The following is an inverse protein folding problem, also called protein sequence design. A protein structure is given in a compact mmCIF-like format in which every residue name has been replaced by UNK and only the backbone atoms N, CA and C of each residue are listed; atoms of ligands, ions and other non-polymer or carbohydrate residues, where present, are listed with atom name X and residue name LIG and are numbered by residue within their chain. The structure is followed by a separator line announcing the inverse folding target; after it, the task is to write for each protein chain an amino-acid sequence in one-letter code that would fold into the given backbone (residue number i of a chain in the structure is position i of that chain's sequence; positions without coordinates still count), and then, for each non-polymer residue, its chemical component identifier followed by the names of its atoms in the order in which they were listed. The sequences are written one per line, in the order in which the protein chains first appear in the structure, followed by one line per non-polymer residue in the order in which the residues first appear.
data_IF_887999657528
#
_entry.id   IF_887999657528
#
_cell.length_a   1.000
_cell.length_b   1.000
_cell.length_c   1.000
_cell.angle_alpha   90.00
_cell.angle_beta   90.00
_cell.angle_gamma   90.00
#
_symmetry.space_group_name_H-M   'P 1'
#
loop_
_entity.id
_entity.type
_entity.pdbx_description
1 polymer ?
#
# COMPACT_ATOMS: atom_id res chain seq x y z
N UNK A 1 -9.10 -25.02 -10.34
CA UNK A 1 -8.39 -26.56 -10.92
C UNK A 1 -8.80 -27.83 -9.56
N UNK A 2 -8.28 -27.44 -8.40
CA UNK A 2 -8.89 -28.54 -7.58
C UNK A 2 -10.19 -28.80 -7.57
N UNK A 3 -10.78 -27.46 -7.01
CA UNK A 3 -12.35 -27.35 -6.93
C UNK A 3 -13.72 -28.44 -8.22
N UNK A 4 -12.84 -28.20 -9.07
CA UNK A 4 -13.05 -28.72 -10.62
C UNK A 4 -13.37 -29.99 -10.61
N UNK A 5 -12.52 -31.02 -9.78
CA UNK A 5 -12.42 -32.29 -9.40
C UNK A 5 -13.36 -32.71 -8.20
N UNK A 6 -13.72 -31.75 -7.46
CA UNK A 6 -14.50 -32.24 -6.40
C UNK A 6 -13.80 -32.21 -5.10
N UNK A 7 -12.57 -31.37 -5.06
CA UNK A 7 -11.59 -31.78 -4.45
C UNK A 7 -12.11 -30.45 -2.99
N UNK A 8 -11.56 -30.42 -1.87
CA UNK A 8 -11.63 -29.26 -1.15
C UNK A 8 -10.46 -29.05 -0.96
N UNK A 9 -9.72 -27.39 -1.06
CA UNK A 9 -8.66 -26.82 -0.94
C UNK A 9 -8.90 -25.95 0.28
N UNK A 10 -7.27 -26.07 0.57
CA UNK A 10 -7.53 -25.18 2.18
C UNK A 10 -6.56 -24.42 1.48
N UNK A 11 -5.97 -23.36 1.58
CA UNK A 11 -5.09 -22.56 1.66
C UNK A 11 -4.55 -21.85 2.59
N UNK A 12 -3.27 -22.46 3.18
CA UNK A 12 -2.72 -22.19 4.22
C UNK A 12 -1.18 -20.85 4.02
N UNK A 13 -1.24 -20.62 5.38
CA UNK A 13 -0.31 -19.43 5.09
C UNK A 13 1.13 -20.45 5.54
N UNK A 14 2.18 -20.76 5.16
CA UNK A 14 3.24 -21.87 5.78
C UNK A 14 4.02 -20.98 6.95
N UNK A 15 4.01 -19.62 7.04
CA UNK A 15 4.41 -18.94 8.23
C UNK A 15 3.35 -19.51 9.83
N UNK A 16 2.43 -19.89 9.43
CA UNK A 16 1.93 -20.11 10.34
C UNK A 16 1.18 -21.75 10.69
N UNK A 17 1.97 -22.64 9.72
CA UNK A 17 1.91 -24.19 10.09
C UNK A 17 3.06 -24.22 11.38
N UNK A 18 2.66 -24.97 12.21
CA UNK A 18 3.40 -25.25 13.22
C UNK A 18 4.74 -26.49 12.84
N UNK A 19 5.91 -26.10 13.06
CA UNK A 19 7.32 -26.71 13.10
C UNK A 19 7.66 -27.21 14.05
N UNK A 20 8.04 -28.58 14.42
CA UNK A 20 8.92 -28.80 16.01
C UNK A 20 10.44 -28.42 15.36
N UNK A 21 11.25 -27.83 16.49
CA UNK A 21 12.23 -27.37 16.65
C UNK A 21 13.28 -28.20 15.74
N UNK A 22 13.19 -29.28 15.98
CA UNK A 22 14.18 -30.44 15.10
C UNK A 22 13.89 -29.96 13.58
N UNK A 23 12.42 -29.91 13.13
CA UNK A 23 12.72 -29.64 11.87
C UNK A 23 12.64 -28.34 11.21
N UNK A 24 13.84 -27.26 11.56
CA UNK A 24 13.41 -26.16 11.19
C UNK A 24 15.12 -25.94 11.06
N UNK A 25 15.66 -27.08 11.26
CA UNK A 25 17.14 -27.30 10.48
C UNK A 25 17.15 -28.31 8.94
N UNK A 26 16.09 -28.68 8.78
CA UNK A 26 16.02 -29.57 7.50
C UNK A 26 14.47 -29.36 6.80
N UNK A 27 14.83 -28.30 5.89
CA UNK A 27 13.98 -28.27 4.69
C UNK A 27 13.92 -28.48 3.23
N UNK A 28 13.14 -29.40 3.56
CA UNK A 28 12.71 -30.51 1.93
C UNK A 28 11.18 -30.24 1.97
N UNK A 29 10.78 -30.21 0.56
CA UNK A 29 9.71 -30.50 0.38
C UNK A 29 8.91 -31.67 0.85
N UNK A 30 9.64 -32.91 0.69
CA UNK A 30 8.30 -33.91 1.21
C UNK A 30 8.57 -34.06 2.88
N UNK A 31 9.74 -33.26 3.22
CA UNK A 31 9.37 -32.98 5.06
C UNK A 31 7.96 -31.91 5.15
N UNK A 32 8.19 -31.03 4.28
CA UNK A 32 6.85 -29.86 3.88
C UNK A 32 5.56 -30.87 4.15
N UNK A 33 5.85 -31.46 3.22
CA UNK A 33 4.12 -32.41 2.95
C UNK A 33 3.82 -33.14 4.02
N UNK A 34 4.71 -33.52 4.30
CA UNK A 34 4.56 -34.59 5.23
C UNK A 34 4.02 -33.75 6.40
N UNK A 35 4.69 -32.96 6.87
CA UNK A 35 4.27 -31.80 8.11
C UNK A 35 2.91 -31.44 7.99
N UNK A 36 2.20 -30.75 6.36
CA UNK A 36 1.04 -30.60 6.14
C UNK A 36 -0.20 -31.77 5.90
N UNK A 37 0.42 -32.30 5.74
CA UNK A 37 -0.23 -33.71 5.94
C UNK A 37 -1.09 -34.02 7.89
N UNK A 38 0.05 -33.97 8.35
CA UNK A 38 -0.37 -34.22 9.74
C UNK A 38 -0.56 -33.40 10.52
N UNK A 39 -0.88 -32.15 10.08
CA UNK A 39 -1.62 -30.92 10.66
C UNK A 39 -2.95 -30.81 9.98
N UNK A 40 -3.19 -31.17 8.62
CA UNK A 40 -4.52 -31.32 8.02
C UNK A 40 -5.08 -32.16 9.03
N UNK A 41 -4.45 -33.64 9.07
CA UNK A 41 -5.06 -34.74 9.70
C UNK A 41 -5.66 -34.44 11.15
N UNK A 42 -4.49 -33.34 11.77
CA UNK A 42 -5.00 -33.03 13.49
C UNK A 42 -5.83 -31.90 13.66
N UNK A 43 -6.51 -31.26 11.98
CA UNK A 43 -7.40 -30.74 12.35
C UNK A 43 -7.06 -29.05 12.35
N UNK A 44 -5.69 -28.95 12.71
CA UNK A 44 -4.63 -27.82 12.71
C UNK A 44 -4.72 -26.81 12.36
N UNK A 45 -4.65 -26.98 10.72
CA UNK A 45 -4.36 -25.91 9.69
C UNK A 45 -5.76 -25.10 9.43
N UNK A 46 -5.34 -24.02 9.66
CA UNK A 46 -5.93 -22.41 9.56
C UNK A 46 -6.05 -22.11 8.10
N UNK A 47 -7.48 -22.00 7.13
CA UNK A 47 -7.10 -21.42 5.80
C UNK A 47 -6.90 -20.31 5.62
N UNK A 48 -6.40 -19.24 4.81
CA UNK A 48 -6.44 -17.89 4.49
C UNK A 48 -7.47 -17.86 3.47
N UNK A 49 -8.47 -16.30 3.84
CA UNK A 49 -8.94 -16.15 2.49
C UNK A 49 -8.51 -15.61 1.13
N UNK A 50 -8.96 -16.25 0.67
CA UNK A 50 -8.07 -16.48 -0.94
C UNK A 50 -9.06 -15.28 -1.85
N UNK A 51 -8.72 -14.53 -1.82
CA UNK A 51 -10.04 -13.69 -3.23
C UNK A 51 -10.47 -13.96 -4.51
N UNK A 52 -11.53 -13.94 -4.80
CA UNK A 52 -12.27 -14.05 -5.90
C UNK A 52 -11.55 -13.67 -7.20
N UNK A 53 -11.67 -14.69 -8.76
CA UNK A 53 -10.91 -13.91 -9.86
C UNK A 53 -10.69 -12.95 -10.26
N UNK A 54 -12.18 -12.42 -9.79
CA UNK A 54 -12.30 -10.83 -10.23
C UNK A 54 -11.15 -9.82 -9.55
N UNK A 55 -11.35 -9.97 -8.13
CA UNK A 55 -10.55 -8.64 -6.92
C UNK A 55 -9.27 -9.45 -7.00
N UNK A 56 -8.73 -10.63 -7.65
CA UNK A 56 -7.22 -10.68 -8.22
C UNK A 56 -6.56 -10.12 -9.10
N UNK A 57 -7.18 -10.29 -9.94
CA UNK A 57 -7.17 -9.79 -11.19
C UNK A 57 -7.06 -7.78 -11.44
N UNK A 58 -8.37 -7.48 -10.39
CA UNK A 58 -8.56 -6.24 -10.33
C UNK A 58 -7.13 -6.05 -9.18
N UNK A 59 -6.85 -6.75 -8.35
CA UNK A 59 -5.41 -6.27 -7.62
C UNK A 59 -4.07 -6.31 -8.70
N UNK A 60 -4.36 -7.07 -9.44
CA UNK A 60 -3.12 -7.06 -10.56
C UNK A 60 -3.07 -5.74 -11.00
N UNK A 61 -4.10 -5.03 -11.71
CA UNK A 61 -4.28 -3.78 -12.63
C UNK A 61 -3.84 -2.43 -11.17
N UNK A 62 -4.49 -2.76 -9.98
CA UNK A 62 -3.60 -1.46 -9.32
C UNK A 62 -1.91 -1.94 -8.78
N UNK A 63 -1.70 -2.86 -8.60
CA UNK A 63 -0.12 -3.34 -8.33
C UNK A 63 0.91 -2.75 -9.87
N UNK A 64 -0.02 -3.08 -10.98
CA UNK A 64 0.59 -2.29 -12.10
C UNK A 64 1.04 -0.89 -12.20
N UNK A 65 -0.31 -0.21 -11.93
CA UNK A 65 -0.20 0.71 -11.56
C UNK A 65 0.88 1.84 -10.74
N UNK A 66 0.97 1.37 -9.73
CA UNK A 66 1.93 1.05 -8.28
C UNK A 66 3.37 1.15 -8.90
N UNK A 67 3.48 -0.03 -9.85
CA UNK A 67 4.95 -0.38 -10.35
C UNK A 67 5.40 0.91 -11.34
N UNK A 68 4.39 1.35 -12.06
CA UNK A 68 4.66 2.39 -13.26
C UNK A 68 5.01 3.54 -12.86
N UNK A 69 4.12 3.90 -11.36
CA UNK A 69 4.50 5.13 -10.44
C UNK A 69 5.82 4.67 -10.05
N UNK A 70 6.49 3.53 -9.77
CA UNK A 70 8.24 4.07 -9.25
C UNK A 70 8.78 3.87 -9.94
N UNK A 71 8.21 3.14 -11.33
CA UNK A 71 9.60 3.95 -12.67
C UNK A 71 9.19 5.14 -12.74
N UNK A 72 8.25 5.92 -12.96
CA UNK A 72 8.29 7.14 -13.10
C UNK A 72 8.64 8.30 -12.07
N UNK A 73 8.58 7.76 -10.93
CA UNK A 73 9.82 7.96 -9.88
C UNK A 73 11.09 7.89 -10.35
N UNK A 74 11.60 6.57 -10.67
CA UNK A 74 12.57 6.61 -10.74
C UNK A 74 13.46 7.31 -11.67
N UNK A 75 12.80 7.55 -13.02
CA UNK A 75 13.49 8.35 -13.71
C UNK A 75 13.34 9.79 -13.76
N UNK A 76 12.08 10.58 -12.78
CA UNK A 76 12.23 12.22 -12.51
C UNK A 76 13.61 11.93 -11.38
N UNK A 77 13.65 10.80 -10.95
CA UNK A 77 15.61 10.98 -9.81
C UNK A 77 16.60 10.76 -10.65
N UNK A 78 16.82 10.14 -11.83
CA UNK A 78 17.81 9.98 -12.35
C UNK A 78 17.79 11.62 -13.95
N UNK A 79 16.82 12.15 -14.15
CA UNK A 79 16.95 13.41 -14.88
C UNK A 79 17.27 14.54 -13.50
N UNK A 80 16.71 14.86 -12.07
CA UNK A 80 17.44 15.46 -11.47
C UNK A 80 18.59 15.45 -11.63
N UNK A 81 19.43 14.01 -11.33
CA UNK A 81 20.64 13.77 -10.77
C UNK A 81 21.77 13.79 -11.94
N UNK A 82 21.39 13.48 -13.07
CA UNK A 82 21.89 13.99 -14.27
C UNK A 82 21.91 15.89 -14.54
N UNK A 83 21.03 16.17 -14.00
CA UNK A 83 21.12 17.73 -14.54
C UNK A 83 22.08 18.23 -13.14
N UNK A 84 22.10 17.98 -12.36
CA UNK A 84 23.15 18.20 -11.03
C UNK A 84 24.44 17.30 -11.15
N UNK A 85 24.70 16.56 -11.92
CA UNK A 85 26.06 16.10 -12.41
C UNK A 85 26.32 16.87 -13.32
N UNK A 86 25.86 18.08 -14.29
CA UNK A 86 26.37 18.61 -15.63
C UNK A 86 26.18 19.86 -15.05
N UNK A 87 25.86 20.00 -13.64
CA UNK A 87 26.18 21.44 -12.80
C UNK A 87 24.93 22.60 -13.34
N UNK A 88 23.73 22.06 -13.74
CA UNK A 88 23.03 22.56 -14.69
C UNK A 88 21.63 22.92 -13.39
N UNK A 89 21.57 23.86 -12.73
CA UNK A 89 20.38 24.65 -11.64
C UNK A 89 19.50 24.80 -12.53
N UNK A 90 18.19 24.03 -11.98
CA UNK A 90 16.81 23.84 -12.10
C UNK A 90 16.56 25.44 -11.61
N UNK A 91 15.72 26.29 -12.18
CA UNK A 91 15.48 27.47 -11.94
C UNK A 91 13.94 27.57 -10.37
N UNK A 92 14.68 28.48 -9.52
CA UNK A 92 13.56 28.04 -8.46
C UNK A 92 12.26 28.10 -8.30
N UNK A 93 11.39 28.33 -9.75
CA UNK A 93 10.05 28.78 -10.07
C UNK A 93 9.65 27.20 -10.52
N UNK A 94 10.64 27.15 -11.46
CA UNK A 94 10.67 25.36 -11.54
C UNK A 94 10.81 23.82 -10.79
N UNK A 95 11.29 24.19 -10.16
CA UNK A 95 11.76 22.86 -8.91
C UNK A 95 10.45 22.79 -8.12
N UNK A 96 9.64 22.04 -8.22
CA UNK A 96 8.03 21.90 -7.50
C UNK A 96 8.32 19.76 -7.78
N UNK A 97 7.80 19.58 -6.37
CA UNK A 97 7.01 18.17 -6.31
C UNK A 97 6.78 17.78 -7.86
N UNK A 98 5.71 18.00 -8.14
CA UNK A 98 5.38 18.01 -9.28
C UNK A 98 5.71 18.76 -10.97
N UNK A 99 6.36 17.63 -11.79
CA UNK A 99 6.71 18.20 -12.95
C UNK A 99 5.59 18.66 -13.91
N UNK A 100 5.54 20.01 -13.61
CA UNK A 100 4.61 21.00 -14.71
C UNK A 100 4.67 20.63 -15.89
N UNK A 101 3.74 21.28 -16.89
CA UNK A 101 3.81 21.28 -18.47
C UNK A 101 5.51 22.01 -18.64
N UNK A 102 5.92 23.35 -17.83
CA UNK A 102 6.23 24.18 -18.02
C UNK A 102 7.74 23.67 -17.78
N UNK A 103 8.07 23.30 -16.85
CA UNK A 103 9.03 22.43 -16.40
C UNK A 103 9.31 21.13 -17.55
N UNK A 104 8.37 20.44 -17.91
CA UNK A 104 8.94 19.12 -18.92
C UNK A 104 9.64 20.58 -20.13
N UNK A 105 8.82 21.31 -20.71
CA UNK A 105 9.05 21.94 -21.90
C UNK A 105 10.38 22.93 -21.59
N UNK A 106 10.76 22.93 -20.22
CA UNK A 106 12.23 23.58 -19.92
C UNK A 106 13.00 22.47 -20.34
N UNK A 107 12.89 21.36 -19.65
CA UNK A 107 13.60 20.16 -19.90
C UNK A 107 13.93 19.92 -21.42
N UNK A 108 13.04 20.18 -22.39
CA UNK A 108 12.81 19.62 -23.35
C UNK A 108 13.90 20.78 -24.25
N UNK A 109 14.05 21.83 -24.27
CA UNK A 109 14.54 22.91 -24.43
C UNK A 109 15.96 23.17 -24.28
N UNK A 110 16.33 22.27 -23.15
CA UNK A 110 17.56 22.10 -23.21
C UNK A 110 18.39 21.41 -23.54
N UNK A 111 19.54 22.16 -24.23
CA UNK A 111 20.78 21.61 -25.15
C UNK A 111 22.35 20.98 -24.70
N UNK A 112 23.06 20.38 -25.30
CA UNK A 112 24.41 20.03 -24.50
C UNK A 112 25.40 20.71 -25.23
N UNK A 113 26.58 20.27 -25.23
CA UNK A 113 27.17 20.44 -25.89
C UNK A 113 27.93 19.39 -27.06
N UNK A 114 27.86 18.18 -26.30
CA UNK A 114 27.85 16.81 -27.37
C UNK A 114 26.61 16.37 -27.56
N UNK A 115 26.15 16.10 -28.85
CA UNK A 115 25.09 15.68 -29.59
C UNK A 115 24.66 13.98 -28.56
N UNK A 116 25.59 13.17 -28.52
CA UNK A 116 25.17 12.09 -27.80
C UNK A 116 24.75 11.99 -26.58
N UNK A 117 25.16 13.73 -25.62
CA UNK A 117 24.49 13.58 -24.20
C UNK A 117 23.05 14.36 -24.55
N UNK A 118 22.76 15.17 -25.96
CA UNK A 118 21.29 15.24 -26.20
C UNK A 118 20.54 14.03 -26.23
N UNK A 119 20.91 13.41 -27.01
CA UNK A 119 19.91 11.73 -27.40
C UNK A 119 20.24 11.26 -26.35
N UNK A 120 21.04 10.98 -25.26
CA UNK A 120 20.75 9.95 -24.03
C UNK A 120 19.91 11.17 -22.97
N UNK A 121 20.18 12.46 -23.07
CA UNK A 121 18.71 12.90 -22.37
C UNK A 121 17.49 12.88 -23.08
N UNK A 122 17.10 12.81 -24.43
CA UNK A 122 15.84 12.84 -24.87
C UNK A 122 15.49 11.64 -24.74
N UNK A 123 16.01 10.31 -25.07
CA UNK A 123 15.62 9.59 -24.73
C UNK A 123 14.88 8.69 -23.28
N UNK A 124 15.52 9.79 -22.45
CA UNK A 124 15.03 9.59 -20.89
C UNK A 124 14.14 10.15 -20.65
N UNK A 125 13.47 11.20 -21.55
CA UNK A 125 12.45 12.29 -21.47
C UNK A 125 10.96 11.32 -22.06
N UNK A 126 11.71 10.69 -23.50
CA UNK A 126 10.78 9.90 -24.02
C UNK A 126 10.01 8.80 -22.84
N UNK A 127 11.09 8.22 -21.87
CA UNK A 127 11.03 7.13 -21.28
C UNK A 127 10.14 7.77 -20.32
N UNK A 128 10.07 8.84 -19.75
CA UNK A 128 8.94 9.39 -18.83
C UNK A 128 7.62 9.62 -19.15
N UNK A 129 7.50 10.33 -20.52
CA UNK A 129 6.55 10.91 -21.45
C UNK A 129 5.58 9.62 -21.10
N UNK A 130 6.43 8.71 -21.76
CA UNK A 130 5.74 7.53 -22.08
C UNK A 130 4.87 6.41 -20.71
N UNK A 131 5.80 6.25 -19.56
CA UNK A 131 5.66 5.90 -18.12
C UNK A 131 4.78 6.89 -17.51
N UNK A 132 4.56 8.19 -17.78
CA UNK A 132 3.36 9.37 -17.42
C UNK A 132 1.80 8.71 -18.06
N UNK A 133 2.17 8.50 -18.89
CA UNK A 133 0.78 8.27 -19.69
C UNK A 133 0.61 6.86 -19.80
N UNK A 134 0.89 6.00 -19.32
CA UNK A 134 0.69 4.67 -18.79
C UNK A 134 0.18 4.63 -17.23
N UNK A 135 0.89 5.30 -16.44
CA UNK A 135 0.07 5.84 -15.75
C UNK A 135 -1.13 6.68 -15.16
N UNK A 136 -1.06 7.45 -15.92
CA UNK A 136 -2.34 7.82 -16.18
C UNK A 136 -3.70 7.05 -17.03
N UNK A 137 -3.12 6.65 -17.90
CA UNK A 137 -4.36 5.33 -18.36
C UNK A 137 -4.84 4.42 -17.23
N UNK A 138 -3.99 3.52 -16.75
CA UNK A 138 -3.71 2.83 -15.52
C UNK A 138 -4.84 3.56 -14.45
N UNK A 139 -4.60 4.44 -14.17
CA UNK A 139 -5.77 5.30 -12.94
C UNK A 139 -6.80 5.47 -13.16
N UNK A 140 -7.14 5.99 -14.80
CA UNK A 140 -8.40 5.96 -15.63
C UNK A 140 -8.92 4.99 -15.26
N UNK A 141 -8.64 3.78 -15.68
CA UNK A 141 -9.39 2.63 -15.82
C UNK A 141 -9.55 1.83 -14.38
N UNK A 142 -8.72 2.21 -13.62
CA UNK A 142 -8.89 1.45 -12.04
C UNK A 142 -9.99 2.26 -11.51
N UNK A 143 -9.97 3.66 -11.50
CA UNK A 143 -10.96 4.36 -10.50
C UNK A 143 -12.07 4.29 -11.79
N UNK A 144 -12.58 4.07 -12.72
CA UNK A 144 -13.54 3.79 -13.32
C UNK A 144 -14.63 2.54 -13.07
N UNK A 145 -13.42 1.48 -13.13
CA UNK A 145 -13.85 -0.03 -12.31
C UNK A 145 -14.50 0.23 -10.90
N UNK A 146 -13.49 0.59 -10.08
CA UNK A 146 -14.32 0.78 -9.08
C UNK A 146 -15.18 1.45 -8.62
N UNK A 147 -15.82 2.75 -9.71
CA UNK A 147 -16.73 3.23 -9.28
C UNK A 147 -17.60 2.90 -10.15
N UNK A 148 -17.81 1.80 -10.68
CA UNK A 148 -18.54 0.49 -11.78
C UNK A 148 -19.05 -0.08 -10.60
N UNK A 149 -18.33 -1.11 -10.02
CA UNK A 149 -18.40 -2.31 -9.23
C UNK A 149 -18.57 -2.27 -8.34
N UNK A 150 -17.82 -1.19 -7.30
CA UNK A 150 -18.15 -0.90 -6.05
C UNK A 150 -18.39 0.33 -5.27
N UNK A 151 -18.82 0.77 -6.06
CA UNK A 151 -19.63 2.47 -5.97
C UNK A 151 -20.08 2.59 -4.71
N UNK A 152 -20.76 2.02 -3.68
CA UNK A 152 -20.95 2.46 -2.70
C UNK A 152 -19.62 2.45 -1.67
N UNK A 153 -19.07 1.43 -1.24
CA UNK A 153 -17.50 1.18 -0.64
C UNK A 153 -16.55 2.34 -1.44
N UNK A 154 -16.93 2.67 -2.44
CA UNK A 154 -15.66 3.73 -3.31
C UNK A 154 -16.06 5.01 -2.66
N UNK A 155 -17.57 5.18 -2.86
CA UNK A 155 -17.95 6.46 -2.36
C UNK A 155 -17.78 6.87 -0.37
N UNK A 156 -17.94 5.65 0.05
CA UNK A 156 -18.25 5.96 1.21
C UNK A 156 -16.55 5.71 2.04
N UNK A 157 -15.26 5.34 1.11
CA UNK A 157 -14.05 5.46 1.50
C UNK A 157 -13.80 7.41 1.26
N UNK A 158 -14.31 7.50 -0.57
CA UNK A 158 -14.06 8.90 -0.56
C UNK A 158 -14.38 10.02 0.34
N UNK A 159 -15.35 9.86 1.33
CA UNK A 159 -15.99 10.51 2.40
C UNK A 159 -14.50 10.83 3.08
N UNK A 160 -13.80 10.27 3.22
CA UNK A 160 -12.54 10.09 4.26
C UNK A 160 -11.45 11.24 4.08
N UNK A 161 -11.47 11.99 5.25
CA UNK A 161 -10.35 12.64 4.84
C UNK A 161 -9.18 12.20 4.55
N UNK A 162 -8.12 12.47 3.48
CA UNK A 162 -7.02 11.65 3.18
C UNK A 162 -6.88 10.46 1.92
N UNK A 163 -8.38 10.28 2.22
CA UNK A 163 -8.96 9.00 0.82
C UNK A 163 -8.75 9.04 -0.72
N UNK A 164 -7.72 9.63 -1.16
CA UNK A 164 -7.68 9.71 -1.89
C UNK A 164 -8.20 9.02 -3.17
N UNK A 165 -8.86 9.21 -4.32
CA UNK A 165 -9.46 7.99 -5.48
C UNK A 165 -8.26 6.80 -5.40
N UNK A 166 -6.89 6.92 -5.63
CA UNK A 166 -5.96 6.35 -5.78
C UNK A 166 -6.29 4.92 -4.81
N UNK A 167 -6.11 5.35 -3.47
CA UNK A 167 -6.44 5.00 -1.97
C UNK A 167 -7.52 4.08 -1.69
N UNK A 168 -8.73 4.79 -2.24
CA UNK A 168 -10.03 3.98 -1.96
C UNK A 168 -9.28 3.09 -2.67
N UNK A 169 -9.68 3.06 -4.27
CA UNK A 169 -9.05 1.51 -5.19
C UNK A 169 -8.04 0.97 -4.31
N UNK A 170 -7.24 1.25 -3.86
CA UNK A 170 -6.15 0.17 -3.37
C UNK A 170 -6.69 -0.48 -1.93
N UNK A 171 -7.60 0.49 -1.42
CA UNK A 171 -8.62 -0.45 -0.25
C UNK A 171 -9.32 -1.59 -0.73
N UNK A 172 -9.99 -1.27 -1.92
CA UNK A 172 -11.29 -2.31 -2.38
C UNK A 172 -10.32 -3.13 -2.99
N UNK A 173 -8.83 -3.01 -3.61
CA UNK A 173 -8.27 -4.30 -4.64
C UNK A 173 -7.33 -4.89 -3.66
N UNK A 174 -6.56 -4.52 -2.47
CA UNK A 174 -6.14 -5.13 -1.62
C UNK A 174 -6.66 -5.55 -0.38
N UNK A 175 -7.18 -4.84 0.09
CA UNK A 175 -8.33 -5.35 1.46
C UNK A 175 -8.79 -6.15 1.06
N UNK A 176 -10.14 -6.04 -0.20
CA UNK A 176 -11.12 -6.32 -0.37
C UNK A 176 -12.15 -5.81 0.52
N UNK A 177 -13.31 -6.78 0.71
CA UNK A 177 -14.64 -6.40 1.57
C UNK A 177 -13.90 -6.54 3.29
N UNK A 178 -14.19 -5.15 3.51
CA UNK A 178 -13.71 -4.79 5.13
C UNK A 178 -14.36 -5.79 6.28
N UNK A 179 -15.46 -5.73 5.90
CA UNK A 179 -16.83 -6.85 6.80
C UNK A 179 -16.19 -7.70 6.94
N UNK A 180 -15.91 -8.55 5.77
CA UNK A 180 -15.10 -9.81 6.35
C UNK A 180 -14.30 -9.85 7.73
N UNK A 181 -13.60 -8.76 7.94
CA UNK A 181 -12.47 -8.57 9.40
C UNK A 181 -13.40 -8.59 10.46
N UNK A 182 -13.49 -9.88 11.45
CA UNK A 182 -14.29 -9.75 12.42
C UNK A 182 -13.82 -9.09 13.05
N UNK A 183 -12.81 -8.55 13.47
CA UNK A 183 -12.64 -7.41 14.39
C UNK A 183 -11.29 -6.79 13.84
N UNK A 184 -11.36 -5.20 14.41
CA UNK A 184 -10.28 -4.17 14.18
C UNK A 184 -8.79 -5.01 14.24
N UNK A 185 -8.50 -5.80 15.50
CA UNK A 185 -7.56 -5.96 15.69
C UNK A 185 -6.91 -7.19 14.59
N UNK A 186 -8.28 -8.22 13.49
CA UNK A 186 -7.26 -8.53 12.77
C UNK A 186 -7.21 -7.49 11.27
N UNK A 187 -7.92 -6.52 11.46
CA UNK A 187 -7.52 -5.91 10.10
C UNK A 187 -6.35 -4.93 10.37
N UNK A 188 -5.75 -4.65 11.21
CA UNK A 188 -4.98 -3.92 11.90
C UNK A 188 -3.57 -4.78 12.01
N UNK A 189 -3.89 -5.78 12.08
CA UNK A 189 -2.88 -6.91 11.53
C UNK A 189 -2.02 -7.31 10.25
N UNK A 190 -3.59 -7.37 9.41
CA UNK A 190 -3.65 -7.33 8.02
C UNK A 190 -2.38 -6.66 7.67
N UNK A 191 -3.37 -5.09 7.68
CA UNK A 191 -2.77 -4.18 7.48
C UNK A 191 -0.84 -3.72 7.73
N UNK A 192 -0.87 -4.37 9.01
CA UNK A 192 0.56 -4.31 9.70
C UNK A 192 0.56 -2.82 10.75
N UNK A 193 -0.50 -2.31 10.96
CA UNK A 193 -0.54 -1.51 11.62
C UNK A 193 -0.54 -1.84 13.28
N UNK A 194 0.02 -2.76 13.58
CA UNK A 194 0.52 -3.65 14.65
C UNK A 194 2.17 -3.33 15.10
N UNK A 195 2.45 -3.51 16.54
CA UNK A 195 4.00 -3.08 17.05
C UNK A 195 3.99 -4.92 17.10
N UNK A 196 5.47 -5.29 16.51
CA UNK A 196 6.00 -6.85 16.78
C UNK A 196 6.52 -6.29 18.60
N UNK A 197 5.83 -7.52 19.43
CA UNK A 197 6.13 -7.48 20.64
C UNK A 197 6.83 -8.73 20.58
N UNK A 198 8.03 -8.49 21.50
CA UNK A 198 8.77 -9.90 22.05
C UNK A 198 8.44 -9.86 23.84
N UNK A 199 8.03 -10.39 23.94
CA UNK A 199 8.18 -10.98 25.27
C UNK A 199 8.71 -12.32 26.11
N UNK A 200 10.06 -11.80 26.60
CA UNK A 200 10.45 -12.79 27.63
C UNK A 200 11.09 -12.92 28.62
N UNK A 201 10.56 -13.55 29.79
CA UNK A 201 11.04 -13.45 31.64
C UNK A 201 10.81 -12.38 31.73
N UNK A 202 8.90 -12.16 31.60
CA UNK A 202 8.54 -10.90 32.01
C UNK A 202 9.09 -9.76 31.38
N UNK A 203 10.07 -9.55 30.18
CA UNK A 203 10.33 -7.97 29.93
C UNK A 203 10.06 -7.61 28.37
N UNK A 204 9.08 -7.06 28.51
CA UNK A 204 8.13 -6.74 27.10
C UNK A 204 9.25 -5.67 26.29
N UNK A 205 9.77 -6.26 25.14
CA UNK A 205 10.38 -5.29 24.00
C UNK A 205 9.78 -5.38 22.94
N UNK A 206 9.10 -3.49 22.56
CA UNK A 206 8.50 -3.76 21.33
C UNK A 206 9.62 -3.11 20.25
N UNK A 207 9.61 -4.03 19.27
CA UNK A 207 9.78 -3.72 18.39
C UNK A 207 9.21 -3.30 16.81
N UNK A 208 10.07 -2.56 16.14
CA UNK A 208 9.17 -1.36 14.88
C UNK A 208 7.65 -2.15 14.81
N UNK A 209 7.20 -1.96 13.39
CA UNK A 209 5.75 -2.84 12.99
C UNK A 209 6.26 -4.19 12.15
N UNK A 210 5.28 -5.16 12.57
CA UNK A 210 5.55 -6.30 11.93
C UNK A 210 5.67 -6.37 10.73
N UNK A 211 7.09 -7.42 10.09
CA UNK A 211 7.06 -7.06 9.32
C UNK A 211 6.13 -8.00 8.17
N UNK A 212 5.77 -9.14 8.43
CA UNK A 212 4.10 -9.75 8.24
C UNK A 212 2.83 -9.02 7.70
N UNK A 213 2.65 -8.04 6.66
CA UNK A 213 2.37 -7.00 6.19
C UNK A 213 2.10 -6.47 4.93
N UNK A 214 0.16 -6.32 4.36
CA UNK A 214 0.55 -5.55 3.26
C UNK A 214 1.47 -4.36 3.30
N UNK A 215 2.67 -4.47 2.89
CA UNK A 215 3.23 -3.22 2.84
C UNK A 215 3.41 -2.06 2.25
N UNK A 216 2.63 -2.27 0.70
CA UNK A 216 2.11 -1.69 -0.23
C UNK A 216 1.20 -1.02 0.70
N UNK A 217 0.15 -1.41 1.34
CA UNK A 217 -1.47 -0.54 2.37
C UNK A 217 -0.74 0.28 2.81
N UNK A 218 0.02 -0.69 3.84
CA UNK A 218 1.03 0.33 5.04
C UNK A 218 1.55 1.59 4.37
N UNK A 219 2.32 1.57 3.64
CA UNK A 219 2.40 3.01 2.68
C UNK A 219 1.39 4.20 2.74
N UNK A 220 0.49 3.84 2.06
CA UNK A 220 -0.98 4.50 1.11
C UNK A 220 -1.55 4.89 2.99
N UNK A 221 -1.57 4.01 3.77
CA UNK A 221 -2.06 4.57 5.33
C UNK A 221 -0.99 5.52 5.49
N UNK A 222 -0.07 5.45 6.07
CA UNK A 222 0.88 7.08 6.14
C UNK A 222 0.96 8.17 5.05
N UNK A 223 0.56 7.82 4.61
CA UNK A 223 0.20 8.91 3.16
C UNK A 223 -1.08 9.80 3.67
N UNK A 224 -2.20 8.79 3.60
CA UNK A 224 -3.52 9.52 4.02
C UNK A 224 -3.58 9.62 5.01
N UNK A 225 -3.03 9.48 5.69
CA UNK A 225 -2.68 10.16 7.68
C UNK A 225 -1.97 11.23 7.18
N UNK A 226 -1.38 11.67 6.42
CA UNK A 226 -1.07 12.95 6.38
C UNK A 226 -1.74 14.05 5.83
N UNK A 227 -2.31 13.66 5.22
CA UNK A 227 -3.65 14.78 4.55
C UNK A 227 -4.56 14.50 5.46
N UNK A 228 -5.05 13.53 6.45
CA UNK A 228 -6.08 13.67 7.11
C UNK A 228 -5.80 14.00 8.19
N UNK A 229 -4.34 15.03 8.69
CA UNK A 229 -3.70 15.56 9.23
C UNK A 229 -4.08 16.80 9.42
N UNK A 230 -4.36 17.20 8.26
CA UNK A 230 -4.39 18.47 7.34
C UNK A 230 -5.80 18.78 7.17
N UNK A 231 -6.79 18.26 7.07
CA UNK A 231 -8.26 17.75 7.26
C UNK A 231 -9.57 17.69 8.13
N UNK A 232 -9.45 16.92 9.41
CA UNK A 232 -9.47 16.19 10.06
C UNK A 232 -9.53 17.10 11.17
N UNK A 233 -10.00 17.95 12.40
CA UNK A 233 -9.50 18.79 13.43
C UNK A 233 -9.51 16.99 14.36
N UNK A 234 -10.36 16.63 14.57
CA UNK A 234 -10.45 15.28 15.61
C UNK A 234 -8.86 14.27 15.11
N UNK A 235 -8.17 14.52 14.12
CA UNK A 235 -7.09 13.75 13.48
C UNK A 235 -6.00 14.65 14.35
N UNK A 236 -5.81 15.93 14.38
CA UNK A 236 -5.26 16.82 14.45
C UNK A 236 -5.33 16.85 15.99
N UNK A 237 -6.10 17.10 16.97
CA UNK A 237 -6.27 16.55 18.51
C UNK A 237 -5.69 15.22 19.14
N UNK A 238 -6.17 14.66 17.97
CA UNK A 238 -5.68 12.92 18.68
C UNK A 238 -4.18 12.78 18.23
N UNK A 239 -3.33 13.51 17.10
CA UNK A 239 -1.93 13.71 16.99
C UNK A 239 -1.25 14.63 18.41
N UNK A 240 -1.94 15.60 18.29
CA UNK A 240 -1.27 16.61 19.39
C UNK A 240 -1.15 16.20 21.28
N UNK A 241 -2.53 15.30 21.50
CA UNK A 241 -2.16 14.36 22.79
C UNK A 241 -1.03 13.39 22.32
N UNK A 242 -0.30 13.12 21.59
CA UNK A 242 0.57 12.01 21.85
C UNK A 242 1.64 12.77 21.35
N UNK A 243 1.74 13.84 21.40
CA UNK A 243 2.85 14.70 21.15
C UNK A 243 4.40 14.61 22.70
N UNK A 244 5.48 14.44 22.14
CA UNK A 244 6.89 14.37 22.99
C UNK A 244 6.93 12.43 22.60
N UNK A 245 6.29 12.12 21.84
CA UNK A 245 6.89 10.92 21.15
C UNK A 245 7.53 11.02 20.38
N UNK A 246 8.04 9.77 19.90
CA UNK A 246 8.57 9.55 18.38
C UNK A 246 7.93 9.71 17.50
N UNK A 247 8.10 10.73 16.45
CA UNK A 247 7.19 11.11 15.37
C UNK A 247 6.96 9.76 14.96
N UNK A 248 7.18 8.96 14.10
CA UNK A 248 7.28 7.62 13.44
C UNK A 248 6.24 7.07 14.37
N UNK A 249 6.12 6.72 14.90
CA UNK A 249 4.88 6.04 16.46
C UNK A 249 3.95 7.42 16.28
N UNK A 250 3.97 8.30 16.59
CA UNK A 250 2.82 8.61 16.92
C UNK A 250 1.93 8.57 15.15
N UNK A 251 2.92 9.02 13.76
CA UNK A 251 2.18 8.68 13.05
C UNK A 251 1.71 7.40 12.52
N UNK A 252 1.85 6.21 13.25
CA UNK A 252 1.59 4.92 13.11
C UNK A 252 -0.09 4.67 13.88
N UNK A 253 -0.28 5.52 15.13
CA UNK A 253 -0.99 5.54 16.14
C UNK A 253 -2.26 6.53 15.45
N UNK A 254 -2.21 7.29 14.49
CA UNK A 254 -2.69 8.04 13.89
C UNK A 254 -3.34 7.68 12.91
N UNK A 255 -2.54 6.99 12.04
CA UNK A 255 -2.93 5.59 10.65
C UNK A 255 -3.56 4.95 11.49
N UNK A 256 -3.37 3.87 12.39
CA UNK A 256 -4.30 3.02 13.12
C UNK A 256 -5.98 3.77 13.70
N UNK A 257 -6.05 4.46 14.12
CA UNK A 257 -7.07 5.58 14.13
C UNK A 257 -8.08 5.78 13.16
N UNK A 258 -7.47 6.31 12.18
CA UNK A 258 -7.78 6.56 10.45
C UNK A 258 -8.37 5.10 10.35
N UNK A 259 -7.52 4.16 10.52
CA UNK A 259 -8.06 3.09 9.69
C UNK A 259 -9.74 2.03 10.75
N UNK A 260 -9.28 2.18 11.83
CA UNK A 260 -10.40 1.99 12.90
C UNK A 260 -11.76 2.44 12.43
N UNK A 261 -11.43 4.39 11.85
CA UNK A 261 -13.02 4.89 11.51
C UNK A 261 -13.22 4.50 10.55
N UNK A 262 -12.25 4.01 9.32
CA UNK A 262 -12.47 3.29 7.84
C UNK A 262 -13.10 1.82 7.97
N UNK A 263 -13.07 1.26 8.86
CA UNK A 263 -13.64 0.34 9.27
C UNK A 263 -14.70 0.34 9.39
N UNK A 264 -15.15 1.28 10.94
CA UNK A 264 -16.55 1.70 10.80
C UNK A 264 -17.52 2.07 9.89
N UNK A 265 -16.84 3.15 9.04
CA UNK A 265 -17.77 3.57 8.48
C UNK A 265 -18.06 2.46 7.43
N UNK A 266 -17.58 1.46 6.72
CA UNK A 266 -17.66 0.31 5.85
C UNK A 266 -18.63 -0.24 6.48
N UNK A 267 -18.42 -0.72 7.62
CA UNK A 267 -19.08 -1.53 8.67
C UNK A 267 -20.97 -0.89 8.93
N UNK A 268 -20.66 -0.11 8.98
CA UNK A 268 -22.18 0.88 9.79
C UNK A 268 -22.87 1.52 8.29
N UNK A 269 -21.97 1.69 7.03
CA UNK A 269 -22.33 2.11 5.56
C UNK A 269 -22.31 3.75 5.54
N UNK A 270 -22.24 4.63 6.88
CA UNK A 270 -22.51 5.94 6.69
C UNK A 270 -21.27 6.46 6.71
N UNK A 271 -21.12 7.90 5.77
CA UNK A 271 -20.12 8.69 5.44
C UNK A 271 -19.63 9.18 6.56
N UNK A 272 -18.13 9.31 6.46
CA UNK A 272 -17.45 9.92 7.11
C UNK A 272 -18.25 11.75 7.77
N UNK A 273 -18.33 11.41 9.20
CA UNK A 273 -18.08 13.22 9.25
C UNK A 273 -17.59 13.63 10.00
N UNK A 274 -16.80 14.48 9.53
CA UNK A 274 -15.60 15.30 9.74
C UNK A 274 -15.93 15.85 11.21
N UNK A 275 -14.91 16.09 12.25
CA UNK A 275 -15.12 16.35 13.34
C UNK A 275 -16.01 16.09 14.54
N UNK A 276 -16.45 14.86 13.92
CA UNK A 276 -17.19 14.27 15.41
C UNK A 276 -16.89 13.31 15.76
N UNK A 277 -16.34 13.34 17.14
CA UNK A 277 -15.98 12.00 17.99
C UNK A 277 -16.99 11.02 18.10
N UNK A 278 -17.06 10.00 17.46
CA UNK A 278 -17.37 8.58 17.62
C UNK A 278 -16.48 7.60 18.73
#
# INVERSE_FOLDING_TARGET
MFESFGWNSLVVNPADVHRPAKAQFQKTDKIDARLLCKELKDGRLKGIHVPDVEREQLRCLFRRRNDLAKEQRKIKTQVKMQLLYLGIEIPKALDRPHWSHKFRNWLKDLSFDYKTMDYCFQTRLEAYDFVDKQVQSVSVKLRAYCRKHYKKDYYLLRSVPGVGPIVACGIICELGDLRRFKSFKQLASYVGLIPSVHQSGGHLRTAGLTPRANQLMRSYWVEATWQALRFDPVMQVYYRSHQGKDLKRILVKVARKLLSRIHAIIKTETPYQIGVIK
#
